data_IF_077356132300
#
_entry.id   IF_077356132300
#
_cell.length_a   1.000
_cell.length_b   1.000
_cell.length_c   1.000
_cell.angle_alpha   90.00
_cell.angle_beta   90.00
_cell.angle_gamma   90.00
#
_symmetry.space_group_name_H-M   'P 1'
#
loop_
_entity.id
_entity.type
_entity.pdbx_description
1 polymer ?
#
# COMPACT_ATOMS: atom_id res chain seq x y z
N UNK A 1 -8.82 -5.96 -18.92
CA UNK A 1 -8.27 -6.05 -17.34
C UNK A 1 -8.85 -6.73 -16.26
N UNK A 2 -8.45 -7.48 -15.80
CA UNK A 2 -9.11 -8.30 -14.78
C UNK A 2 -9.04 -7.72 -13.37
N UNK A 3 -10.82 -8.04 -13.11
CA UNK A 3 -11.06 -7.07 -11.47
C UNK A 3 -11.09 -8.64 -10.35
N UNK A 4 -10.69 -7.95 -9.34
CA UNK A 4 -11.32 -8.82 -7.85
C UNK A 4 -12.15 -7.78 -6.93
N UNK A 5 -12.57 -8.63 -5.80
CA UNK A 5 -13.25 -7.63 -5.10
C UNK A 5 -12.12 -8.01 -3.80
N UNK A 6 -11.63 -6.24 -2.99
CA UNK A 6 -10.91 -5.95 -2.76
C UNK A 6 -10.91 -6.65 -1.09
N UNK A 7 -10.95 -7.62 -0.24
CA UNK A 7 -11.23 -8.24 0.74
C UNK A 7 -12.37 -8.13 1.10
N UNK A 8 -12.66 -8.43 2.31
CA UNK A 8 -14.43 -8.26 3.21
C UNK A 8 -15.35 -7.10 2.40
N UNK A 9 -14.94 -6.41 1.17
CA UNK A 9 -15.67 -5.66 0.95
C UNK A 9 -16.81 -5.56 -0.28
N UNK A 10 -17.06 -4.66 -1.13
CA UNK A 10 -18.16 -4.33 -2.19
C UNK A 10 -17.24 -3.74 -3.52
N UNK A 11 -15.70 -3.70 -2.79
CA UNK A 11 -15.40 -2.51 -4.15
C UNK A 11 -14.83 -3.58 -5.38
N UNK A 12 -14.94 -4.06 -6.24
CA UNK A 12 -14.65 -4.41 -7.43
C UNK A 12 -13.26 -3.42 -8.32
N UNK A 13 -12.24 -3.47 -7.71
CA UNK A 13 -10.70 -2.96 -7.94
C UNK A 13 -10.43 -4.19 -9.06
N UNK A 14 -9.54 -3.41 -10.50
CA UNK A 14 -8.84 -3.99 -11.13
C UNK A 14 -7.84 -4.67 -10.10
N UNK A 15 -7.11 -5.42 -10.91
CA UNK A 15 -5.45 -6.36 -10.12
C UNK A 15 -4.52 -5.90 -10.34
N UNK A 16 -4.65 -4.64 -11.30
CA UNK A 16 -3.44 -3.64 -10.97
C UNK A 16 -3.70 -2.16 -10.47
N UNK A 17 -3.50 -1.73 -9.25
CA UNK A 17 -3.25 -0.20 -8.71
C UNK A 17 -2.42 0.66 -9.51
N UNK A 18 -2.89 1.71 -9.94
CA UNK A 18 -1.90 2.57 -10.12
C UNK A 18 -1.68 3.59 -8.93
N UNK A 19 -0.27 3.45 -8.81
CA UNK A 19 0.10 4.48 -7.48
C UNK A 19 0.56 5.66 -7.98
N UNK A 20 0.27 6.88 -7.56
CA UNK A 20 0.25 8.12 -7.91
C UNK A 20 1.70 8.60 -6.98
N UNK A 21 2.48 8.42 -6.49
CA UNK A 21 3.59 8.96 -5.71
C UNK A 21 4.40 9.33 -6.71
N UNK A 22 4.37 9.49 -7.85
CA UNK A 22 5.16 9.51 -8.77
C UNK A 22 4.48 11.30 -9.98
N UNK A 23 4.11 11.69 -8.95
CA UNK A 23 2.69 13.15 -9.34
C UNK A 23 2.85 13.87 -8.35
N UNK A 24 3.14 15.35 -9.11
CA UNK A 24 3.09 16.07 -8.32
C UNK A 24 3.92 16.98 -8.57
N UNK A 25 4.15 18.46 -7.75
CA UNK A 25 4.96 19.12 -8.25
C UNK A 25 6.71 18.49 -7.61
N UNK A 26 7.21 18.63 -8.57
CA UNK A 26 8.80 18.10 -8.41
C UNK A 26 9.72 19.46 -7.00
N UNK A 27 8.97 20.59 -7.51
CA UNK A 27 9.88 21.47 -6.14
C UNK A 27 9.33 21.59 -4.83
N UNK A 28 7.97 21.14 -5.10
CA UNK A 28 7.59 21.12 -3.58
C UNK A 28 7.12 19.41 -2.63
N UNK A 29 8.09 19.37 -2.42
CA UNK A 29 7.90 17.77 -1.76
C UNK A 29 9.41 17.56 -1.56
N UNK A 30 8.92 15.79 -1.33
CA UNK A 30 10.42 14.89 -1.09
C UNK A 30 11.13 14.47 -2.28
N UNK A 31 10.32 14.28 -3.50
CA UNK A 31 11.11 13.85 -4.49
C UNK A 31 11.37 14.71 -6.03
N UNK A 32 12.12 15.11 -6.03
CA UNK A 32 12.86 15.93 -7.60
C UNK A 32 12.23 15.26 -8.75
N UNK A 33 12.27 14.03 -9.18
CA UNK A 33 11.67 13.11 -9.84
C UNK A 33 10.19 12.99 -10.32
N UNK A 34 9.50 13.53 -9.67
CA UNK A 34 7.93 13.54 -9.73
C UNK A 34 7.72 14.09 -11.18
N UNK A 35 6.61 13.67 -11.68
CA UNK A 35 6.03 14.37 -13.05
C UNK A 35 5.31 15.26 -12.94
N UNK A 36 5.39 16.32 -13.86
CA UNK A 36 4.07 17.49 -13.61
C UNK A 36 2.69 17.16 -14.26
N UNK A 37 1.63 18.29 -13.79
CA UNK A 37 0.37 18.04 -13.95
C UNK A 37 -0.19 17.25 -15.55
N UNK A 38 0.84 17.69 -16.59
CA UNK A 38 0.13 17.09 -17.83
C UNK A 38 0.66 15.93 -18.19
N UNK A 39 1.79 15.24 -17.56
CA UNK A 39 2.65 14.19 -17.68
C UNK A 39 1.42 13.34 -16.92
N UNK A 40 0.97 13.52 -15.71
CA UNK A 40 0.08 12.84 -14.60
C UNK A 40 -0.95 12.35 -15.19
N UNK A 41 -1.30 13.32 -16.13
CA UNK A 41 -2.76 13.18 -16.84
C UNK A 41 -3.20 12.40 -17.40
N UNK A 42 -1.75 12.74 -18.28
CA UNK A 42 -1.82 11.59 -19.51
C UNK A 42 -1.40 10.06 -19.02
N UNK A 43 -0.95 9.78 -18.25
CA UNK A 43 -0.54 8.45 -17.39
C UNK A 43 -2.11 7.98 -17.07
N UNK A 44 -2.58 8.66 -16.23
CA UNK A 44 -4.26 8.58 -15.03
C UNK A 44 -5.33 8.52 -16.58
N UNK A 45 -5.38 9.22 -17.42
CA UNK A 45 -6.04 8.83 -19.18
C UNK A 45 -5.72 7.19 -19.19
N UNK A 46 -3.87 6.55 -19.51
CA UNK A 46 -4.05 5.74 -20.18
C UNK A 46 -4.19 4.31 -19.03
N UNK A 47 -4.07 4.40 -17.96
CA UNK A 47 -4.85 3.73 -17.00
C UNK A 47 -6.19 3.14 -17.12
N UNK A 48 -7.40 4.48 -17.74
CA UNK A 48 -8.27 4.79 -17.75
C UNK A 48 -8.85 4.10 -18.50
N UNK A 49 -7.93 4.06 -19.74
CA UNK A 49 -7.90 3.22 -21.02
C UNK A 49 -7.89 1.63 -20.59
N UNK A 50 -6.99 1.80 -20.56
CA UNK A 50 -6.28 -0.21 -20.00
C UNK A 50 -7.45 -0.37 -18.97
N UNK A 51 -8.07 -0.26 -18.90
CA UNK A 51 -9.63 -0.59 -17.91
C UNK A 51 -9.08 -0.67 -15.86
N UNK A 52 -8.09 0.20 -15.81
CA UNK A 52 -7.39 0.25 -14.35
C UNK A 52 -8.57 1.50 -13.74
N UNK A 53 -9.37 0.94 -12.53
CA UNK A 53 -9.99 1.88 -11.80
C UNK A 53 -10.04 2.06 -10.28
N UNK A 54 -8.52 1.12 -10.27
CA UNK A 54 -8.19 1.40 -8.63
C UNK A 54 -6.47 2.65 -8.89
N UNK A 55 -6.62 3.74 -7.82
CA UNK A 55 -5.90 4.83 -8.15
C UNK A 55 -5.41 4.56 -6.45
N UNK A 56 -4.03 5.08 -6.18
CA UNK A 56 -3.91 4.92 -4.55
C UNK A 56 -3.02 6.13 -4.73
N UNK A 57 -3.25 6.76 -3.94
CA UNK A 57 -2.10 8.49 -3.86
C UNK A 57 -2.19 8.58 -1.90
N UNK A 58 -1.64 9.81 -1.31
CA UNK A 58 -1.10 10.03 -0.50
C UNK A 58 -1.24 11.52 -0.09
N UNK A 59 -1.62 11.50 1.58
CA UNK A 59 -1.47 13.41 1.31
C UNK A 59 0.09 13.56 1.41
N UNK A 60 0.76 13.29 2.26
CA UNK A 60 2.46 13.15 1.96
C UNK A 60 3.02 13.58 0.71
N UNK A 61 2.47 12.79 -0.39
CA UNK A 61 2.97 12.65 -1.99
C UNK A 61 3.35 14.32 -2.44
N UNK A 62 4.16 14.35 -2.49
CA UNK A 62 4.76 16.32 -2.90
C UNK A 62 3.50 17.18 -2.32
N UNK A 63 3.50 17.06 -1.01
CA UNK A 63 2.75 18.23 -0.01
C UNK A 63 1.38 18.08 -0.53
N UNK A 64 0.58 17.43 -1.14
CA UNK A 64 -0.46 17.01 -1.29
C UNK A 64 -0.85 17.31 -2.85
N UNK A 65 0.36 17.66 -3.38
CA UNK A 65 0.38 17.69 -4.92
C UNK A 65 -0.92 16.68 -5.84
N UNK A 66 0.25 15.58 -5.15
CA UNK A 66 -0.19 14.47 -5.99
C UNK A 66 -1.69 13.95 -5.97
N UNK A 67 -2.25 14.43 -5.02
CA UNK A 67 -3.87 14.30 -4.48
C UNK A 67 -4.58 15.37 -5.74
N UNK A 68 -4.10 16.70 -5.43
CA UNK A 68 -4.65 18.09 -6.21
C UNK A 68 -4.37 17.56 -8.13
N UNK A 69 -3.47 16.55 -8.44
CA UNK A 69 -3.11 16.37 -9.81
C UNK A 69 -4.06 15.03 -10.28
N UNK A 70 -3.89 14.46 -8.95
CA UNK A 70 -5.16 13.22 -9.75
C UNK A 70 -6.57 13.47 -9.56
N UNK A 71 -7.28 14.15 -8.99
CA UNK A 71 -8.49 14.87 -8.58
C UNK A 71 -8.76 15.69 -9.77
N UNK A 72 -8.19 16.38 -10.12
CA UNK A 72 -8.22 17.43 -11.66
C UNK A 72 -8.13 16.38 -12.61
N UNK A 73 -7.74 15.60 -12.81
CA UNK A 73 -7.51 14.33 -13.80
C UNK A 73 -8.77 13.83 -13.78
N UNK A 74 -9.06 13.13 -12.51
CA UNK A 74 -10.40 12.27 -12.52
C UNK A 74 -11.20 12.92 -12.75
N UNK A 75 -11.50 14.45 -12.29
CA UNK A 75 -12.96 15.47 -12.44
C UNK A 75 -13.60 15.54 -13.92
N UNK A 76 -12.53 15.14 -14.71
CA UNK A 76 -12.97 15.21 -16.04
C UNK A 76 -12.89 13.91 -17.46
N UNK A 77 -12.22 12.93 -16.62
CA UNK A 77 -12.13 11.42 -17.31
C UNK A 77 -12.85 10.50 -16.79
N UNK A 78 -13.26 10.31 -15.79
CA UNK A 78 -13.90 9.54 -15.03
C UNK A 78 -15.14 10.03 -14.22
N UNK A 79 -16.59 9.04 -14.37
CA UNK A 79 -17.60 9.64 -13.04
C UNK A 79 -17.23 8.69 -11.83
N UNK A 80 -17.12 9.55 -10.85
CA UNK A 80 -17.00 9.31 -9.48
C UNK A 80 -17.05 7.86 -9.05
N UNK A 81 -17.93 7.22 -9.56
CA UNK A 81 -18.43 5.54 -9.05
C UNK A 81 -17.47 4.94 -9.95
N UNK A 82 -17.26 5.26 -11.05
CA UNK A 82 -15.98 4.66 -12.13
C UNK A 82 -14.93 3.94 -11.20
N UNK A 83 -14.44 4.81 -10.27
CA UNK A 83 -13.11 4.57 -10.06
C UNK A 83 -13.23 4.57 -8.26
N UNK A 84 -11.95 3.38 -7.66
CA UNK A 84 -12.01 3.38 -6.33
C UNK A 84 -10.53 4.04 -5.96
N UNK A 85 -10.66 5.17 -5.44
CA UNK A 85 -9.79 5.90 -5.04
C UNK A 85 -9.28 5.71 -3.63
N UNK A 86 -8.14 5.53 -3.48
CA UNK A 86 -7.37 5.41 -1.94
C UNK A 86 -6.08 6.79 -1.77
N UNK A 87 -6.57 7.03 -0.64
CA UNK A 87 -5.36 7.54 0.25
C UNK A 87 -5.14 7.27 1.46
N UNK A 88 -4.02 8.05 1.95
CA UNK A 88 -3.34 8.04 3.19
C UNK A 88 -2.69 8.96 4.02
N UNK A 89 -2.31 8.42 5.23
CA UNK A 89 -2.16 9.72 6.12
C UNK A 89 -0.56 8.79 7.04
N UNK A 90 -0.16 9.94 7.07
CA UNK A 90 1.13 9.79 8.42
C UNK A 90 0.76 9.89 9.86
N UNK A 91 1.62 9.12 10.39
CA UNK A 91 1.93 9.41 12.12
C UNK A 91 1.75 10.98 12.65
N UNK A 92 1.00 11.36 13.79
CA UNK A 92 1.32 12.43 14.09
C UNK A 92 2.44 13.10 14.18
N UNK A 93 2.87 14.36 14.00
CA UNK A 93 3.77 15.41 14.15
C UNK A 93 4.14 15.40 15.72
N UNK A 94 5.43 15.76 15.67
CA UNK A 94 5.88 16.45 17.10
C UNK A 94 5.13 18.04 17.36
N UNK A 95 4.99 18.70 16.77
CA UNK A 95 3.86 19.65 16.66
C UNK A 95 2.74 19.12 17.43
N UNK A 96 1.88 18.33 16.44
CA UNK A 96 0.78 17.76 16.87
C UNK A 96 0.48 17.17 18.32
N UNK A 97 1.48 16.83 18.67
CA UNK A 97 1.11 16.38 20.02
C UNK A 97 1.45 16.99 21.11
N UNK A 98 2.65 17.93 20.94
CA UNK A 98 2.97 19.11 22.00
C UNK A 98 1.94 20.10 21.96
N UNK A 99 0.75 19.90 21.13
CA UNK A 99 -0.47 20.94 20.81
C UNK A 99 -1.68 20.14 21.21
N UNK A 100 -1.53 18.71 21.93
CA UNK A 100 -2.51 17.55 22.54
C UNK A 100 -3.80 17.34 21.53
N UNK A 101 -3.02 17.47 20.13
CA UNK A 101 -3.90 16.83 19.19
C UNK A 101 -4.24 15.58 19.31
N UNK A 102 -5.42 14.82 19.23
CA UNK A 102 -5.87 13.25 19.86
C UNK A 102 -5.83 13.06 18.21
N UNK A 103 -5.55 11.69 18.42
CA UNK A 103 -5.44 10.74 17.10
C UNK A 103 -6.86 10.83 16.58
N UNK A 104 -7.68 10.85 16.76
CA UNK A 104 -9.02 11.05 16.29
C UNK A 104 -9.14 12.23 15.84
N UNK A 105 -8.94 13.17 16.23
CA UNK A 105 -8.62 14.59 15.66
C UNK A 105 -7.90 14.75 14.12
N UNK A 106 -6.41 14.04 14.67
CA UNK A 106 -5.55 13.88 13.56
C UNK A 106 -5.68 12.83 12.15
N UNK A 107 -6.65 11.60 12.47
CA UNK A 107 -7.37 11.20 11.15
C UNK A 107 -8.20 12.32 10.42
N UNK A 108 -8.98 12.87 11.18
CA UNK A 108 -10.08 13.34 10.77
C UNK A 108 -9.34 14.52 9.97
N UNK A 109 -8.85 15.51 10.39
CA UNK A 109 -8.14 16.62 9.76
C UNK A 109 -7.01 16.61 8.57
N UNK A 110 -6.52 15.25 8.54
CA UNK A 110 -5.88 14.71 7.58
C UNK A 110 -6.94 14.43 6.46
N UNK A 111 -7.98 13.26 6.94
CA UNK A 111 -8.61 12.97 5.62
C UNK A 111 -9.57 14.06 4.81
N UNK A 112 -9.56 15.62 5.72
CA UNK A 112 -11.04 16.95 5.51
C UNK A 112 -9.59 17.52 4.69
N UNK A 113 -8.75 17.35 4.74
CA UNK A 113 -7.32 18.08 3.71
C UNK A 113 -6.97 17.21 2.71
N UNK A 114 -7.09 15.76 2.74
CA UNK A 114 -6.90 15.22 1.75
C UNK A 114 -8.27 15.18 0.48
N UNK A 115 -9.63 14.96 1.04
CA UNK A 115 -11.04 15.26 0.41
C UNK A 115 -10.95 16.95 -0.24
N UNK A 116 -10.03 17.71 0.05
CA UNK A 116 -9.74 19.09 -0.42
C UNK A 116 -8.97 18.47 -1.22
N UNK A 117 -7.88 18.61 -0.99
CA UNK A 117 -6.60 18.57 -2.16
C UNK A 117 -7.17 17.68 -3.53
N UNK A 118 -8.21 16.30 -3.56
CA UNK A 118 -8.54 15.68 -4.24
C UNK A 118 -9.95 16.48 -4.94
N UNK A 119 -10.21 17.35 -4.22
CA UNK A 119 -11.94 17.69 -4.77
C UNK A 119 -13.04 17.20 -4.82
N UNK A 120 -13.16 16.30 -3.47
CA UNK A 120 -14.14 14.60 -3.42
C UNK A 120 -14.61 15.04 -2.10
N UNK A 121 -15.75 14.80 -2.00
CA UNK A 121 -16.51 14.76 -1.04
C UNK A 121 -16.00 13.26 -0.01
N UNK A 122 -15.66 12.16 -0.47
CA UNK A 122 -15.16 10.70 -0.41
C UNK A 122 -14.24 10.01 -1.07
N UNK A 123 -13.38 9.33 -0.13
CA UNK A 123 -12.63 8.41 -0.64
C UNK A 123 -12.99 6.77 -0.15
N UNK A 124 -13.03 6.07 -1.09
CA UNK A 124 -13.51 4.23 -1.21
C UNK A 124 -12.53 3.95 -0.22
N UNK A 125 -11.06 4.39 -0.34
CA UNK A 125 -10.03 3.33 0.87
C UNK A 125 -9.28 4.23 1.56
N UNK A 126 -9.83 4.38 3.04
CA UNK A 126 -8.43 5.74 3.40
C UNK A 126 -8.02 4.80 4.37
N UNK A 127 -6.28 4.94 4.11
CA UNK A 127 -5.21 3.98 4.84
C UNK A 127 -4.60 4.54 5.75
N UNK A 128 -4.12 4.12 6.92
CA UNK A 128 -3.04 4.34 7.88
C UNK A 128 -1.52 4.02 7.42
N UNK A 129 -1.03 4.84 6.92
CA UNK A 129 0.47 4.79 5.96
C UNK A 129 1.21 4.12 6.84
N UNK A 130 1.64 4.36 8.29
CA UNK A 130 2.80 4.00 8.96
C UNK A 130 2.13 3.64 10.38
N UNK A 131 2.44 3.11 11.09
CA UNK A 131 2.03 2.60 12.18
C UNK A 131 2.84 3.85 13.58
N UNK A 132 2.07 4.71 13.98
CA UNK A 132 2.34 5.67 15.12
C UNK A 132 2.55 4.76 16.09
N UNK A 133 3.99 5.03 17.05
CA UNK A 133 4.23 4.25 18.00
C UNK A 133 4.05 5.03 19.14
N UNK A 134 3.31 6.49 18.95
CA UNK A 134 2.91 7.51 20.55
C UNK A 134 1.57 7.54 20.70
N UNK A 135 1.09 7.46 19.48
CA UNK A 135 -0.53 7.54 19.59
C UNK A 135 -0.95 6.23 20.36
N UNK A 136 -2.52 6.19 21.08
CA UNK A 136 -2.90 4.83 20.65
C UNK A 136 -3.63 4.76 19.95
N UNK A 137 -3.54 3.37 19.70
CA UNK A 137 -4.42 2.83 18.22
C UNK A 137 -6.07 3.00 18.24
N UNK A 138 -6.53 2.73 19.68
CA UNK A 138 -7.83 3.05 20.14
C UNK A 138 -8.13 4.54 19.65
N UNK A 139 -7.21 5.35 19.62
CA UNK A 139 -7.66 6.90 19.09
C UNK A 139 -7.70 6.77 17.48
N UNK A 140 -6.64 5.96 16.79
CA UNK A 140 -6.71 6.12 15.22
C UNK A 140 -8.09 5.44 15.14
N UNK A 141 -8.49 4.09 15.61
CA UNK A 141 -9.78 3.35 15.01
C UNK A 141 -10.92 3.93 15.41
N UNK A 142 -11.25 4.47 16.62
CA UNK A 142 -12.22 5.70 16.63
C UNK A 142 -12.53 6.78 15.64
N UNK A 143 -11.23 7.35 15.13
CA UNK A 143 -10.89 8.17 13.97
C UNK A 143 -11.36 7.94 13.04
N UNK A 144 -11.34 6.42 12.44
CA UNK A 144 -11.36 6.14 11.43
C UNK A 144 -12.79 5.30 11.26
N UNK A 145 -13.55 4.87 12.38
CA UNK A 145 -14.95 5.06 12.87
C UNK A 145 -16.23 6.14 12.96
N UNK A 146 -15.36 7.19 13.40
CA UNK A 146 -16.17 8.38 13.04
C UNK A 146 -15.72 8.82 11.10
N UNK A 147 -14.84 8.83 10.50
CA UNK A 147 -14.15 8.99 9.24
C UNK A 147 -15.65 8.26 8.50
N UNK A 148 -15.43 6.73 8.86
CA UNK A 148 -16.87 5.95 8.29
C UNK A 148 -18.18 6.63 8.10
N UNK A 149 -18.19 6.98 9.38
CA UNK A 149 -19.85 6.88 10.01
C UNK A 149 -20.12 8.42 8.90
N UNK A 150 -19.27 9.32 9.58
CA UNK A 150 -19.60 10.83 8.30
C UNK A 150 -19.62 10.65 7.06
N UNK A 151 -19.31 9.44 6.36
CA UNK A 151 -19.26 9.10 5.08
C UNK A 151 -18.56 9.75 4.10
N UNK A 152 -17.09 9.92 5.09
CA UNK A 152 -16.26 10.75 4.85
C UNK A 152 -15.17 9.33 3.39
N UNK A 153 -14.98 8.04 4.40
CA UNK A 153 -14.57 7.11 3.53
C UNK A 153 -15.33 6.21 3.33
N UNK A 154 -15.37 5.14 2.70
CA UNK A 154 -16.08 3.94 2.54
C UNK A 154 -15.60 2.49 3.58
N UNK A 155 -14.29 2.17 3.02
CA UNK A 155 -13.07 1.36 3.74
C UNK A 155 -12.46 2.12 3.99
N UNK A 156 -11.45 1.15 5.52
CA UNK A 156 -10.19 1.51 5.75
C UNK A 156 -9.21 0.61 5.66
N UNK A 157 -8.09 0.90 5.31
CA UNK A 157 -6.86 0.28 5.14
C UNK A 157 -5.27 0.32 5.80
N UNK A 158 -4.74 -0.44 6.02
CA UNK A 158 -3.60 0.03 7.01
C UNK A 158 -2.22 -0.28 5.60
N UNK A 159 -1.16 0.15 5.96
CA UNK A 159 0.34 0.21 5.48
C UNK A 159 1.34 -0.17 6.06
N UNK A 160 2.47 -1.11 5.78
CA UNK A 160 4.18 -0.36 6.74
C UNK A 160 3.97 -1.00 7.99
N UNK A 161 3.01 -2.17 8.37
CA UNK A 161 2.57 -2.51 9.50
C UNK A 161 2.87 -4.57 9.87
N UNK A 162 3.30 -4.56 10.84
CA UNK A 162 3.45 -6.00 11.25
C UNK A 162 1.99 -6.54 11.28
N UNK A 163 2.47 -8.31 11.36
CA UNK A 163 0.83 -8.57 11.46
C UNK A 163 0.30 -8.91 12.97
N UNK A 164 0.74 -8.57 13.86
CA UNK A 164 0.53 -8.21 15.28
C UNK A 164 -0.36 -7.26 15.27
N UNK A 165 -0.05 -6.36 14.83
CA UNK A 165 -0.46 -4.60 14.73
C UNK A 165 -1.65 -4.69 14.14
N UNK A 166 -1.68 -5.39 12.84
CA UNK A 166 -2.93 -5.53 12.24
C UNK A 166 -4.24 -6.03 13.09
N UNK A 167 -3.85 -6.91 13.35
CA UNK A 167 -4.61 -8.23 14.97
C UNK A 167 -5.32 -7.11 15.51
N UNK A 168 -3.93 -6.18 16.52
CA UNK A 168 -4.29 -5.66 17.30
C UNK A 168 -5.56 -4.71 17.15
N UNK A 169 -5.26 -4.04 15.93
CA UNK A 169 -6.06 -2.95 15.81
C UNK A 169 -7.32 -3.47 15.30
N UNK A 170 -7.25 -4.73 14.65
CA UNK A 170 -8.69 -5.28 14.05
C UNK A 170 -9.56 -5.63 15.48
N UNK A 171 -8.92 -5.87 16.53
CA UNK A 171 -9.33 -7.05 17.64
C UNK A 171 -10.13 -5.42 18.15
N UNK A 172 -9.65 -4.20 18.70
CA UNK A 172 -10.09 -3.31 18.66
C UNK A 172 -11.62 -3.20 18.74
N UNK A 173 -11.71 -2.88 17.04
CA UNK A 173 -12.57 -2.21 16.03
C UNK A 173 -13.74 -3.56 16.68
N UNK A 174 -13.22 -5.19 16.31
CA UNK A 174 -14.37 -5.76 17.04
C UNK A 174 -15.27 -5.63 18.31
N UNK A 175 -13.96 -5.17 19.36
CA UNK A 175 -14.14 -5.14 20.48
C UNK A 175 -15.50 -3.88 20.58
N UNK A 176 -15.69 -2.51 20.13
CA UNK A 176 -16.31 -1.40 19.54
C UNK A 176 -17.01 -1.73 18.64
N UNK A 177 -17.31 -2.64 17.72
CA UNK A 177 -18.42 -2.42 16.73
C UNK A 177 -17.96 -1.80 15.21
N UNK A 178 -16.75 -1.54 15.38
CA UNK A 178 -15.83 -0.13 14.83
C UNK A 178 -15.38 -0.87 13.01
N UNK A 179 -15.49 -0.16 12.32
CA UNK A 179 -14.89 -1.22 10.87
C UNK A 179 -13.19 -1.40 11.14
N UNK A 180 -13.19 -2.13 10.54
CA UNK A 180 -11.81 -3.19 10.54
C UNK A 180 -11.01 -3.06 9.09
N UNK A 181 -9.52 -3.01 9.28
CA UNK A 181 -8.87 -3.36 7.73
C UNK A 181 -9.44 -3.92 7.17
N UNK A 182 -9.84 -3.43 6.00
CA UNK A 182 -10.06 -4.76 4.71
C UNK A 182 -8.86 -5.12 4.09
N UNK A 183 -7.41 -3.84 4.02
CA UNK A 183 -6.49 -4.26 2.97
C UNK A 183 -5.27 -3.99 3.64
N UNK A 184 -4.31 -4.61 3.80
CA UNK A 184 -2.75 -4.34 3.95
C UNK A 184 -1.77 -3.66 2.66
N UNK A 185 -1.33 -2.87 2.61
CA UNK A 185 -0.47 -2.38 1.84
C UNK A 185 0.82 -2.44 1.98
N UNK A 186 1.68 -3.63 1.92
CA UNK A 186 3.19 -4.03 2.55
C UNK A 186 4.16 -3.60 1.79
N UNK A 187 5.42 -3.46 1.58
CA UNK A 187 6.78 -3.78 0.62
C UNK A 187 7.02 -5.14 0.49
N UNK A 188 6.73 -5.71 -0.68
CA UNK A 188 6.92 -7.21 -0.95
C UNK A 188 6.93 -7.11 -2.39
N UNK A 189 8.22 -8.43 -2.49
CA UNK A 189 8.45 -8.54 -3.98
C UNK A 189 9.44 -9.29 -4.02
N UNK A 190 10.07 -10.42 -5.26
CA UNK A 190 10.77 -11.37 -5.15
C UNK A 190 12.25 -11.26 -4.39
N UNK A 191 12.56 -10.02 -4.31
CA UNK A 191 14.08 -9.60 -3.31
C UNK A 191 13.76 -9.50 -1.78
N UNK A 192 12.55 -8.88 -1.46
CA UNK A 192 11.77 -9.09 -0.26
C UNK A 192 10.70 -10.08 -0.15
N UNK A 193 10.74 -10.89 1.12
CA UNK A 193 9.60 -11.51 0.85
C UNK A 193 8.95 -12.04 2.41
N UNK A 194 9.78 -11.09 3.72
CA UNK A 194 9.41 -11.26 5.03
C UNK A 194 8.35 -11.32 5.25
N UNK A 195 6.81 -10.38 4.17
CA UNK A 195 5.80 -10.75 4.92
C UNK A 195 5.03 -12.14 4.85
N UNK A 196 5.96 -13.14 3.64
CA UNK A 196 5.05 -14.33 3.75
C UNK A 196 5.27 -15.13 5.16
N UNK A 197 5.86 -14.55 5.99
CA UNK A 197 6.15 -15.30 7.41
C UNK A 197 4.78 -15.26 8.55
N UNK A 198 4.71 -13.89 8.37
CA UNK A 198 3.76 -13.79 9.18
C UNK A 198 2.03 -12.78 8.99
N UNK A 199 2.64 -11.99 7.83
CA UNK A 199 1.24 -11.30 7.44
C UNK A 199 0.52 -12.07 6.21
N UNK A 200 1.26 -12.27 5.59
CA UNK A 200 0.61 -13.46 4.65
C UNK A 200 -0.69 -14.46 5.19
N UNK A 201 -0.23 -14.97 6.09
CA UNK A 201 -0.98 -16.02 6.67
C UNK A 201 -1.68 -15.48 7.40
N UNK A 202 -1.97 -14.30 7.83
CA UNK A 202 -2.44 -13.44 8.60
C UNK A 202 -3.63 -12.86 8.21
N UNK A 203 -3.00 -12.23 6.93
CA UNK A 203 -4.04 -11.46 5.86
C UNK A 203 -4.87 -12.79 5.63
N UNK A 204 -4.72 -13.63 5.09
CA UNK A 204 -5.72 -15.26 4.43
C UNK A 204 -6.68 -15.51 4.90
N UNK A 205 -6.26 -15.66 6.83
CA UNK A 205 -6.78 -15.76 8.02
C UNK A 205 -8.21 -14.95 8.26
N UNK A 206 -7.79 -13.43 8.11
CA UNK A 206 -8.66 -12.83 8.58
C UNK A 206 -9.63 -12.50 7.28
N UNK A 207 -9.29 -12.78 6.24
CA UNK A 207 -9.60 -12.48 4.31
C UNK A 207 -9.69 -10.82 4.10
N UNK A 208 -8.52 -10.64 4.47
CA UNK A 208 -8.40 -9.32 4.40
C UNK A 208 -6.94 -9.11 2.90
N UNK A 209 -7.25 -7.78 2.34
CA UNK A 209 -7.26 -8.15 0.48
C UNK A 209 -5.13 -7.26 1.01
N UNK A 210 -4.25 -7.99 -0.17
CA UNK A 210 -2.88 -7.60 0.05
C UNK A 210 -3.01 -6.75 -1.13
N UNK A 211 -2.25 -5.73 -0.85
CA UNK A 211 -1.63 -4.22 -2.15
C UNK A 211 -0.81 -4.23 -1.93
N UNK A 212 0.13 -5.33 -2.23
CA UNK A 212 1.88 -4.55 -1.98
C UNK A 212 2.36 -3.78 -2.83
N UNK A 213 3.07 -3.21 -2.42
CA UNK A 213 3.84 -1.98 -3.18
C UNK A 213 5.25 -2.36 -3.59
N UNK A 214 6.10 -1.97 -4.71
CA UNK A 214 7.25 -2.42 -5.02
C UNK A 214 7.59 -3.43 -5.73
N UNK A 215 6.43 -3.86 -6.31
CA UNK A 215 6.53 -5.21 -6.87
C UNK A 215 7.90 -5.36 -7.60
N UNK A 216 8.56 -4.33 -8.37
CA UNK A 216 9.59 -4.53 -9.21
C UNK A 216 10.68 -4.38 -8.49
N UNK A 217 10.64 -4.05 -7.42
CA UNK A 217 11.94 -3.94 -6.52
C UNK A 217 13.06 -2.37 -7.54
N UNK A 218 12.28 -1.74 -7.43
CA UNK A 218 13.11 0.01 -8.17
C UNK A 218 13.25 -0.28 -9.39
N UNK A 219 12.46 -1.45 -10.25
CA UNK A 219 13.08 -1.50 -11.41
C UNK A 219 14.67 -2.78 -11.33
N UNK A 220 15.16 -2.85 -10.20
CA UNK A 220 16.09 -3.81 -9.98
C UNK A 220 15.35 -5.12 -10.91
N UNK A 221 14.13 -6.13 -10.70
CA UNK A 221 13.75 -6.96 -11.08
C UNK A 221 12.83 -6.70 -12.98
N UNK A 222 13.23 -5.35 -13.28
CA UNK A 222 12.92 -5.22 -14.51
C UNK A 222 14.04 -4.24 -15.27
N UNK A 223 15.50 -5.05 -14.94
CA UNK A 223 16.68 -4.20 -15.67
C UNK A 223 17.42 -5.23 -15.60
N UNK A 224 18.39 -4.93 -16.74
CA UNK A 224 19.79 -5.60 -16.44
C UNK A 224 20.56 -5.40 -15.50
N UNK A 225 21.31 -6.57 -14.52
CA UNK A 225 22.39 -5.94 -13.77
C UNK A 225 23.56 -4.76 -14.17
N UNK A 226 23.61 -3.92 -13.52
CA UNK A 226 24.68 -2.72 -13.70
C UNK A 226 23.50 -1.52 -14.28
N UNK A 227 22.48 -1.29 -14.97
CA UNK A 227 21.28 -0.27 -15.37
C UNK A 227 21.19 0.29 -14.07
N UNK A 228 20.84 1.64 -14.39
CA UNK A 228 20.34 2.61 -13.16
C UNK A 228 19.54 3.40 -13.42
N UNK A 229 18.07 3.72 -12.80
CA UNK A 229 17.69 4.59 -13.41
C UNK A 229 17.86 5.89 -13.42
N UNK A 230 16.94 6.92 -13.99
CA UNK A 230 16.65 8.22 -13.18
C UNK A 230 16.93 8.28 -12.09
N UNK A 231 15.86 8.17 -11.08
CA UNK A 231 15.02 8.28 -9.73
C UNK A 231 16.66 7.66 -8.78
N UNK A 232 17.42 6.50 -9.33
CA UNK A 232 18.34 6.39 -8.19
C UNK A 232 19.29 6.85 -8.59
N UNK A 233 19.44 7.87 -9.62
CA UNK A 233 20.87 8.43 -9.55
C UNK A 233 21.02 9.82 -9.14
N UNK A 234 19.26 11.01 -8.75
CA UNK A 234 19.49 12.10 -8.70
C UNK A 234 18.22 12.42 -7.55
N UNK A 235 17.57 11.17 -7.33
CA UNK A 235 16.99 11.00 -6.08
C UNK A 235 18.07 10.91 -4.71
N UNK A 236 17.88 12.30 -3.99
CA UNK A 236 18.56 12.10 -2.52
C UNK A 236 17.41 11.54 -1.34
N UNK A 237 15.94 11.78 -1.34
CA UNK A 237 15.41 10.61 -0.73
C UNK A 237 15.79 9.43 -0.83
N UNK A 238 16.02 9.11 -1.96
CA UNK A 238 16.47 7.48 -2.41
C UNK A 238 17.53 6.95 -2.07
N UNK A 239 18.42 7.79 -1.82
CA UNK A 239 19.39 7.73 -1.17
C UNK A 239 19.99 7.48 -0.41
N UNK A 240 19.68 8.58 0.61
CA UNK A 240 19.52 8.50 1.84
C UNK A 240 18.62 7.27 2.80
N UNK A 241 17.56 6.90 2.24
CA UNK A 241 16.68 6.06 2.67
C UNK A 241 17.21 4.07 2.33
N UNK A 242 18.00 4.73 1.21
CA UNK A 242 18.19 2.95 0.86
C UNK A 242 19.76 2.67 0.84
N UNK A 243 20.43 3.69 0.69
CA UNK A 243 22.33 3.53 0.75
C UNK A 243 22.50 2.88 2.09
N UNK A 244 21.85 2.97 3.24
CA UNK A 244 22.59 1.84 4.22
C UNK A 244 22.13 0.71 3.66
N UNK A 245 21.48 0.06 2.89
CA UNK A 245 21.28 -1.40 2.53
C UNK A 245 21.67 -1.40 0.84
N UNK A 246 22.77 -1.22 0.92
CA UNK A 246 23.34 -1.43 -0.79
C UNK A 246 22.85 -2.92 -1.32
N UNK A 247 22.49 -3.94 -0.27
CA UNK A 247 22.27 -4.94 -1.12
C UNK A 247 20.59 -5.37 -1.16
N UNK A 248 19.77 -4.75 -0.39
CA UNK A 248 18.16 -4.72 -0.78
C UNK A 248 17.61 -3.39 -1.20
N UNK A 249 17.62 -3.35 -2.58
CA UNK A 249 16.62 -2.05 -2.74
C UNK A 249 15.15 -2.37 -2.85
N UNK A 250 14.37 -1.76 -3.16
CA UNK A 250 13.23 -2.07 -3.57
C UNK A 250 12.15 -0.60 -3.70
N UNK A 251 11.41 -0.62 -4.54
CA UNK A 251 10.63 0.49 -5.35
C UNK A 251 9.48 0.21 -5.64
N UNK A 252 8.44 1.03 -5.76
CA UNK A 252 6.81 0.87 -6.20
C UNK A 252 6.70 0.92 -7.46
N UNK A 253 5.83 0.22 -8.43
CA UNK A 253 5.77 0.54 -9.61
C UNK A 253 5.14 1.98 -9.96
N UNK A 254 5.97 2.80 -9.52
CA UNK A 254 5.28 4.12 -10.41
C UNK A 254 5.50 4.32 -11.80
N UNK A 255 4.01 4.47 -12.30
CA UNK A 255 3.99 4.64 -14.05
C UNK A 255 4.79 5.92 -13.91
N UNK A 256 6.48 6.49 -14.52
CA UNK A 256 6.89 7.53 -14.96
C UNK A 256 6.66 6.90 -16.22
N UNK A 257 6.25 6.72 -17.15
CA UNK A 257 6.58 6.28 -18.80
C UNK A 257 5.31 5.52 -18.81
N UNK A 258 4.65 5.64 -20.68
CA UNK A 258 3.64 5.20 -20.54
C UNK A 258 3.82 3.47 -20.77
N UNK A 259 4.72 2.70 -21.18
CA UNK A 259 5.04 1.27 -21.60
C UNK A 259 5.27 0.49 -20.19
N UNK A 260 5.65 1.11 -19.07
CA UNK A 260 5.40 0.68 -17.96
C UNK A 260 4.18 0.08 -17.14
N UNK A 261 2.94 0.92 -17.64
CA UNK A 261 1.79 0.65 -17.65
C UNK A 261 1.43 -0.63 -18.36
N UNK A 262 1.57 -0.53 -19.97
CA UNK A 262 1.52 -1.33 -21.09
C UNK A 262 2.15 -2.71 -20.04
N UNK A 263 2.87 -3.12 -19.70
CA UNK A 263 3.98 -3.88 -19.09
C UNK A 263 3.30 -4.83 -18.18
N UNK A 264 2.94 -3.71 -16.85
CA UNK A 264 2.04 -4.17 -16.03
C UNK A 264 0.48 -4.58 -16.29
N UNK A 265 0.11 -4.57 -17.12
CA UNK A 265 -1.25 -4.36 -17.81
C UNK A 265 -1.15 -5.90 -18.72
N UNK A 266 0.26 -6.44 -18.98
CA UNK A 266 -0.18 -7.78 -20.08
C UNK A 266 0.26 -8.34 -18.87
N UNK A 267 1.00 -8.36 -17.69
CA UNK A 267 1.26 -8.98 -16.68
C UNK A 267 0.22 -10.08 -16.17
N UNK A 268 -1.26 -9.14 -16.25
CA UNK A 268 -2.44 -9.94 -15.72
C UNK A 268 -2.49 -11.43 -16.18
N UNK A 269 -2.81 -11.45 -17.39
CA UNK A 269 -2.69 -11.88 -18.50
C UNK A 269 -1.61 -13.52 -18.05
N UNK A 270 -0.31 -13.46 -17.41
CA UNK A 270 0.55 -14.23 -18.35
C UNK A 270 0.53 -15.12 -16.91
N UNK A 271 0.52 -16.16 -17.24
CA UNK A 271 0.70 -17.73 -16.28
C UNK A 271 1.80 -18.00 -16.38
N UNK A 272 2.62 -18.57 -15.36
CA UNK A 272 4.15 -18.94 -15.12
C UNK A 272 3.81 -20.54 -14.65
N UNK A 273 4.44 -21.25 -15.03
CA UNK A 273 4.74 -22.92 -15.11
C UNK A 273 5.19 -22.69 -13.07
N UNK A 274 4.29 -23.97 -12.38
CA UNK A 274 5.22 -24.27 -11.00
C UNK A 274 6.85 -24.00 -11.84
N UNK A 275 7.51 -24.56 -12.66
CA UNK A 275 9.24 -25.15 -12.63
C UNK A 275 10.11 -23.19 -12.88
N UNK A 276 8.77 -22.41 -13.20
CA UNK A 276 9.28 -21.19 -13.50
C UNK A 276 8.96 -20.43 -12.43
N UNK A 277 8.20 -20.41 -11.07
CA UNK A 277 7.88 -19.96 -9.99
C UNK A 277 9.11 -20.27 -9.64
N UNK A 278 9.54 -21.81 -9.34
CA UNK A 278 10.43 -22.05 -8.57
C UNK A 278 11.80 -21.68 -9.14
N UNK A 279 12.40 -21.65 -10.26
CA UNK A 279 13.44 -20.51 -10.65
C UNK A 279 13.27 -19.50 -10.48
N UNK A 280 12.22 -18.58 -10.64
CA UNK A 280 12.45 -17.16 -9.91
C UNK A 280 12.49 -16.84 -8.46
N UNK A 281 12.04 -17.62 -7.52
CA UNK A 281 12.12 -17.98 -6.07
C UNK A 281 13.21 -18.39 -5.38
N UNK A 282 14.33 -19.26 -6.20
CA UNK A 282 15.06 -19.79 -5.68
C UNK A 282 16.45 -18.80 -5.48
N UNK A 283 16.82 -17.76 -5.83
CA UNK A 283 17.46 -17.05 -5.97
C UNK A 283 17.39 -16.46 -3.93
N UNK A 284 16.42 -16.07 -3.91
CA UNK A 284 15.67 -16.07 -2.29
C UNK A 284 15.84 -17.07 -1.19
N UNK A 285 16.70 -16.84 -0.01
CA UNK A 285 17.04 -17.60 0.78
C UNK A 285 16.21 -17.33 2.23
N UNK A 286 15.42 -16.96 2.42
CA UNK A 286 14.47 -16.92 3.62
C UNK A 286 15.30 -17.66 4.90
N UNK A 287 15.80 -16.55 5.99
CA UNK A 287 16.38 -17.77 7.28
C UNK A 287 15.28 -18.61 7.80
N UNK A 288 15.84 -20.10 7.82
CA UNK A 288 15.13 -21.05 8.41
C UNK A 288 14.46 -20.80 9.63
N UNK A 289 13.59 -21.16 9.50
CA UNK A 289 12.63 -21.34 11.26
C UNK A 289 13.06 -22.63 11.97
N UNK A 290 13.86 -22.45 13.18
CA UNK A 290 14.68 -23.38 13.88
C UNK A 290 14.07 -23.84 15.17
N UNK A 291 14.23 -24.91 15.76
CA UNK A 291 13.84 -25.34 17.14
C UNK A 291 12.40 -25.71 17.65
N UNK A 292 11.19 -25.79 17.99
CA UNK A 292 10.38 -26.35 18.55
C UNK A 292 9.29 -25.83 17.68
N UNK A 293 9.72 -23.96 16.58
CA UNK A 293 8.70 -23.49 16.05
C UNK A 293 8.92 -23.98 14.81
N UNK A 294 9.89 -24.54 14.40
CA UNK A 294 10.06 -25.38 12.95
C UNK A 294 9.21 -26.46 13.02
N UNK A 295 8.77 -27.00 14.14
CA UNK A 295 7.25 -28.13 14.06
C UNK A 295 6.48 -27.96 14.16
N UNK A 296 6.07 -26.41 14.58
CA UNK A 296 4.56 -26.14 15.00
C UNK A 296 3.86 -25.29 13.85
N UNK A 297 3.80 -26.34 13.10
CA UNK A 297 3.34 -26.01 11.25
C UNK A 297 2.09 -26.59 10.95
N UNK A 298 1.08 -26.19 10.54
CA UNK A 298 -0.51 -26.84 10.21
C UNK A 298 -0.27 -28.54 9.75
N UNK A 299 0.82 -28.60 9.08
CA UNK A 299 0.91 -30.16 8.38
C UNK A 299 1.54 -30.84 9.97
N UNK A 300 2.04 -30.26 10.92
CA UNK A 300 2.56 -31.32 12.08
C UNK A 300 1.30 -31.08 13.36
N UNK A 301 0.40 -30.34 13.11
CA UNK A 301 -0.63 -30.21 14.48
C UNK A 301 -0.76 -31.83 15.22
N UNK A 302 -0.69 -32.91 14.12
CA UNK A 302 -1.21 -33.92 14.75
C UNK A 302 -0.29 -34.33 16.00
N UNK A 303 1.42 -33.91 15.73
CA UNK A 303 2.62 -34.50 16.42
C UNK A 303 1.81 -33.66 17.64
N UNK A 304 1.60 -32.50 17.89
CA UNK A 304 1.95 -31.34 19.09
C UNK A 304 0.69 -32.26 19.92
N UNK A 305 -0.41 -32.76 19.20
CA UNK A 305 -0.79 -33.46 20.19
C UNK A 305 -0.62 -34.61 20.76
N UNK A 306 0.55 -35.52 20.21
CA UNK A 306 1.27 -36.42 20.88
C UNK A 306 2.20 -36.10 22.08
N UNK A 307 2.20 -33.97 22.51
CA UNK A 307 3.02 -34.18 23.96
C UNK A 307 2.10 -34.33 24.98
N UNK A 308 1.13 -33.78 24.50
CA UNK A 308 -0.09 -33.63 26.25
C UNK A 308 -0.13 -34.78 26.39
N UNK A 309 0.30 -36.19 26.01
CA UNK A 309 -0.25 -37.28 26.90
C UNK A 309 0.86 -38.15 27.97
N UNK A 310 2.18 -37.48 28.35
CA UNK A 310 3.14 -37.90 28.96
C UNK A 310 3.08 -37.24 30.45
#
# INVERSE_FOLDING_TARGET
>A
MQYTTLGPSDLEVSRICLGCMSFGDAGNGQHSWTLDEESSRAIVQQALDAGINFLDTAIVYQNGTSEEYLGRALSSMAARDDVVVATKFLPRTDEEIENGVSGQQHVRDNLDMSLRHLGMDHVDLYIYHMWDWRTPIEEIMEGFANAVAAGKTRYIGAANIAAWQLEKANAIAREHGWPQFISVQNHMNLLFREDEREMLPCAQEEGIALTPYSSLASGRLSRRPGETSRRLREDSFAHGKYDAAAAMDADIIDATKPHHLDGAVAAVDFELSDSEIAALERPYQPHPIVGVMAQNTKENAAVAKSWERK
#
